data_IF_478261760300
#
_entry.id   IF_478261760300
#
_cell.length_a   1.000
_cell.length_b   1.000
_cell.length_c   1.000
_cell.angle_alpha   90.00
_cell.angle_beta   90.00
_cell.angle_gamma   90.00
#
_symmetry.space_group_name_H-M   'P 1'
#
loop_
_entity.id
_entity.type
_entity.pdbx_description
1 polymer ?
#
# COMPACT_ATOMS: atom_id res chain seq x y z
N UNK A 1 -36.31 -54.07 -31.78
CA UNK A 1 -38.21 -53.91 -32.67
C UNK A 1 -37.91 -52.38 -32.37
N UNK A 2 -37.66 -51.58 -33.14
CA UNK A 2 -38.80 -50.96 -34.40
C UNK A 2 -40.07 -50.18 -33.68
N UNK A 3 -40.85 -49.47 -34.35
CA UNK A 3 -40.48 -48.01 -34.47
C UNK A 3 -41.75 -47.22 -34.63
N UNK A 4 -42.01 -46.02 -34.32
CA UNK A 4 -43.62 -45.60 -34.32
C UNK A 4 -43.67 -43.97 -34.45
N UNK A 5 -43.55 -43.31 -35.56
CA UNK A 5 -43.06 -41.70 -35.51
C UNK A 5 -44.84 -41.55 -36.36
N UNK A 6 -45.25 -40.25 -35.47
CA UNK A 6 -46.55 -39.83 -36.12
C UNK A 6 -46.41 -38.24 -35.57
N UNK A 7 -46.63 -36.94 -37.00
CA UNK A 7 -46.42 -35.96 -36.65
C UNK A 7 -48.07 -35.28 -36.67
N UNK A 8 -48.02 -33.94 -36.02
CA UNK A 8 -48.59 -32.93 -36.11
C UNK A 8 -48.69 -31.77 -35.99
N UNK A 9 -48.39 -30.84 -36.24
CA UNK A 9 -48.31 -29.03 -35.88
C UNK A 9 -49.52 -28.45 -36.43
N UNK A 10 -49.92 -27.28 -36.17
CA UNK A 10 -50.24 -26.24 -35.01
C UNK A 10 -51.54 -25.42 -35.17
N UNK A 11 -51.43 -25.10 -33.55
CA UNK A 11 -52.15 -23.54 -33.73
C UNK A 11 -54.16 -23.53 -33.79
N UNK A 12 -54.27 -22.22 -32.88
CA UNK A 12 -54.42 -21.15 -32.03
C UNK A 12 -55.32 -21.78 -30.96
N UNK A 13 -55.53 -20.44 -29.92
CA UNK A 13 -56.47 -19.24 -29.53
C UNK A 13 -55.48 -18.62 -27.83
N UNK A 14 -56.00 -17.58 -28.66
CA UNK A 14 -56.13 -16.42 -27.29
C UNK A 14 -56.82 -16.81 -26.26
N UNK A 15 -56.85 -16.07 -24.90
CA UNK A 15 -56.80 -14.99 -24.72
C UNK A 15 -56.00 -14.42 -23.10
N UNK A 16 -55.95 -13.72 -22.65
CA UNK A 16 -55.80 -12.90 -21.01
C UNK A 16 -55.13 -13.04 -20.10
N UNK A 17 -54.75 -11.82 -19.91
CA UNK A 17 -54.40 -10.68 -18.42
C UNK A 17 -53.96 -11.84 -17.28
N UNK A 18 -52.87 -11.01 -16.86
CA UNK A 18 -53.19 -9.97 -15.51
C UNK A 18 -52.14 -10.51 -14.63
N UNK A 19 -51.00 -9.55 -14.00
CA UNK A 19 -50.11 -9.22 -13.07
C UNK A 19 -49.52 -10.08 -12.40
N UNK A 20 -47.80 -9.85 -12.80
CA UNK A 20 -46.77 -10.49 -11.94
C UNK A 20 -45.68 -9.89 -12.33
N UNK A 21 -46.02 -8.83 -10.92
CA UNK A 21 -44.67 -8.28 -10.21
C UNK A 21 -43.38 -8.96 -10.20
N UNK A 22 -42.25 -8.93 -11.16
CA UNK A 22 -40.70 -9.49 -10.87
C UNK A 22 -39.98 -8.13 -10.93
N UNK A 23 -39.65 -7.77 -9.80
CA UNK A 23 -38.60 -9.08 -8.68
C UNK A 23 -36.87 -8.12 -9.40
N UNK A 24 -36.27 -7.21 -9.02
CA UNK A 24 -35.16 -6.51 -9.83
C UNK A 24 -34.25 -7.53 -8.57
N UNK A 25 -33.43 -8.46 -9.59
CA UNK A 25 -32.63 -9.02 -8.89
C UNK A 25 -31.63 -8.35 -9.59
N UNK A 26 -30.93 -7.12 -9.05
CA UNK A 26 -29.65 -6.94 -9.53
C UNK A 26 -28.41 -7.65 -8.58
N UNK A 27 -27.43 -8.86 -9.27
CA UNK A 27 -26.26 -8.57 -8.79
C UNK A 27 -25.63 -7.71 -9.35
N UNK A 28 -24.53 -7.65 -8.55
CA UNK A 28 -23.42 -6.93 -8.89
C UNK A 28 -22.58 -7.19 -9.69
N UNK A 29 -23.10 -7.25 -11.51
CA UNK A 29 -21.97 -7.17 -12.42
C UNK A 29 -21.08 -6.04 -12.24
N UNK A 30 -19.75 -6.56 -11.99
CA UNK A 30 -18.02 -6.32 -11.78
C UNK A 30 -17.77 -6.08 -13.28
N UNK A 31 -17.50 -4.62 -13.83
CA UNK A 31 -17.11 -4.94 -15.52
C UNK A 31 -16.39 -5.46 -16.01
N UNK A 32 -16.07 -6.19 -16.86
CA UNK A 32 -13.85 -7.08 -17.26
C UNK A 32 -13.84 -5.80 -17.81
N UNK A 33 -12.23 -6.40 -17.25
CA UNK A 33 -11.01 -5.22 -17.66
C UNK A 33 -10.51 -5.32 -19.23
N UNK A 34 -11.48 -5.09 -19.74
CA UNK A 34 -11.15 -4.58 -21.42
C UNK A 34 -10.89 -3.34 -21.96
N UNK A 35 -11.57 -2.18 -20.67
CA UNK A 35 -11.74 -0.99 -21.76
C UNK A 35 -10.50 0.43 -21.14
N UNK A 36 -9.18 -0.26 -20.93
CA UNK A 36 -8.28 0.95 -20.49
C UNK A 36 -7.73 1.15 -21.89
N UNK A 37 -7.38 0.31 -23.18
CA UNK A 37 -7.25 0.67 -24.03
C UNK A 37 -8.34 1.54 -25.15
N UNK A 38 -9.42 1.32 -24.79
CA UNK A 38 -10.43 2.64 -25.30
C UNK A 38 -10.60 4.20 -25.19
N UNK A 39 -9.90 4.11 -23.38
CA UNK A 39 -9.55 5.48 -22.50
C UNK A 39 -8.29 6.15 -23.02
N UNK A 40 -7.60 5.38 -23.41
CA UNK A 40 -5.92 5.98 -23.68
C UNK A 40 -5.97 6.06 -25.28
N UNK A 41 -7.24 5.29 -25.91
CA UNK A 41 -6.90 6.18 -27.39
C UNK A 41 -8.13 7.58 -27.54
N UNK A 42 -8.68 8.02 -26.31
CA UNK A 42 -9.54 9.62 -26.46
C UNK A 42 -8.75 10.53 -26.24
N UNK A 43 -7.46 10.14 -25.45
CA UNK A 43 -6.98 11.87 -25.07
C UNK A 43 -6.02 12.11 -25.39
N UNK A 44 -5.76 11.46 -26.81
CA UNK A 44 -4.62 12.23 -27.94
C UNK A 44 -5.01 13.00 -28.90
N UNK A 45 -6.44 13.65 -28.34
CA UNK A 45 -6.63 15.13 -29.29
C UNK A 45 -7.63 16.16 -28.28
N UNK A 46 -6.82 17.37 -27.57
CA UNK A 46 -6.84 18.30 -27.74
C UNK A 46 -7.48 18.72 -26.42
N UNK A 47 -7.42 20.48 -25.98
CA UNK A 47 -6.92 21.16 -25.83
C UNK A 47 -6.45 21.83 -24.35
N UNK A 48 -5.08 22.83 -24.90
CA UNK A 48 -4.38 23.51 -23.95
C UNK A 48 -5.95 24.72 -22.73
N UNK A 49 -6.08 24.22 -21.47
CA UNK A 49 -6.50 25.42 -20.51
C UNK A 49 -6.07 25.23 -19.42
N UNK A 50 -5.37 26.07 -18.55
CA UNK A 50 -5.43 27.77 -17.92
C UNK A 50 -5.74 26.69 -16.48
N UNK A 51 -5.26 27.07 -15.18
CA UNK A 51 -5.20 27.10 -13.61
C UNK A 51 -4.06 26.83 -13.32
N UNK A 52 -2.64 26.59 -13.39
CA UNK A 52 -1.99 26.05 -12.48
C UNK A 52 -1.00 27.35 -12.17
N UNK A 53 -0.69 27.56 -10.95
CA UNK A 53 0.58 28.67 -10.75
C UNK A 53 1.64 27.58 -11.51
N UNK A 54 2.89 28.88 -12.44
CA UNK A 54 3.67 27.89 -13.25
C UNK A 54 4.68 27.77 -12.35
N UNK A 55 5.19 26.36 -11.87
CA UNK A 55 6.51 25.98 -11.37
C UNK A 55 7.18 26.37 -12.45
N UNK A 56 7.95 26.93 -12.63
CA UNK A 56 9.14 27.70 -13.38
C UNK A 56 10.16 27.05 -13.64
N UNK A 57 10.21 26.11 -14.68
CA UNK A 57 11.11 24.77 -15.35
C UNK A 57 12.38 25.81 -15.48
N UNK A 58 13.41 25.26 -14.12
CA UNK A 58 14.56 25.83 -14.58
C UNK A 58 14.75 25.28 -16.24
N UNK A 59 14.89 26.10 -17.07
CA UNK A 59 15.03 25.84 -18.17
C UNK A 59 16.63 25.42 -18.36
N UNK A 60 17.71 24.35 -18.14
CA UNK A 60 18.26 24.02 -18.27
C UNK A 60 19.47 25.11 -19.28
N UNK A 61 19.77 26.13 -18.95
CA UNK A 61 21.10 26.68 -19.80
C UNK A 61 22.14 25.31 -19.93
N UNK A 62 22.43 24.65 -21.60
CA UNK A 62 23.47 23.68 -21.69
C UNK A 62 24.26 23.96 -21.17
N UNK A 63 25.21 25.27 -20.24
CA UNK A 63 26.32 25.93 -19.91
C UNK A 63 26.24 25.64 -18.75
N UNK A 64 25.39 25.67 -17.74
CA UNK A 64 25.02 25.38 -16.12
C UNK A 64 25.40 23.95 -15.45
N UNK A 65 26.51 23.88 -15.22
CA UNK A 65 26.87 22.76 -14.12
C UNK A 65 25.54 22.66 -12.80
N UNK A 66 24.89 21.12 -12.74
CA UNK A 66 24.36 21.21 -12.31
C UNK A 66 24.39 21.22 -10.81
N UNK A 67 25.51 20.83 -10.60
CA UNK A 67 26.49 21.06 -9.14
C UNK A 67 26.56 22.32 -8.75
N UNK A 68 26.32 23.56 -9.79
CA UNK A 68 26.14 24.38 -9.22
C UNK A 68 25.03 25.11 -9.06
N UNK A 69 24.21 24.60 -9.96
CA UNK A 69 22.56 25.22 -9.38
C UNK A 69 22.11 24.09 -8.34
N UNK A 70 22.42 23.43 -7.79
CA UNK A 70 22.19 22.57 -6.67
C UNK A 70 22.41 23.38 -5.30
N UNK A 71 23.89 24.12 -5.77
CA UNK A 71 24.62 24.51 -4.23
C UNK A 71 23.85 26.29 -4.56
N UNK A 72 23.64 26.69 -5.30
CA UNK A 72 22.64 27.78 -5.55
C UNK A 72 21.85 28.25 -4.97
N UNK A 73 20.28 26.63 -4.84
CA UNK A 73 19.14 26.36 -4.41
C UNK A 73 19.47 26.19 -3.26
N UNK A 74 20.20 24.72 -2.94
CA UNK A 74 20.70 24.93 -0.96
C UNK A 74 21.35 25.52 -0.20
N UNK A 75 21.67 26.72 -0.49
CA UNK A 75 22.36 27.82 0.05
C UNK A 75 21.06 28.76 0.12
N UNK A 76 20.03 28.92 -0.59
CA UNK A 76 19.23 30.18 -1.14
C UNK A 76 18.28 29.47 -0.06
N UNK A 77 17.95 30.36 1.47
CA UNK A 77 17.05 30.36 2.41
C UNK A 77 15.57 30.41 1.93
N UNK A 78 15.35 31.28 1.20
CA UNK A 78 13.97 31.42 0.55
C UNK A 78 14.15 30.61 -0.49
N UNK A 79 14.37 29.73 -1.76
CA UNK A 79 14.38 28.14 -2.08
C UNK A 79 13.71 27.09 -1.21
N UNK A 80 14.89 27.00 0.08
CA UNK A 80 14.49 26.03 0.94
C UNK A 80 13.26 25.70 1.31
N UNK A 81 12.17 26.66 1.74
CA UNK A 81 10.95 26.85 1.92
C UNK A 81 9.95 27.00 1.06
N UNK A 82 10.02 26.50 -0.22
CA UNK A 82 9.48 26.92 -1.45
C UNK A 82 8.89 25.48 -2.39
N UNK A 83 10.01 24.57 -2.12
CA UNK A 83 9.65 22.96 -2.75
C UNK A 83 10.27 22.20 -1.56
N UNK A 84 9.90 20.75 -1.39
CA UNK A 84 10.41 19.18 -0.86
C UNK A 84 12.14 19.05 -0.97
N UNK A 85 12.23 19.16 -2.43
CA UNK A 85 13.78 18.74 -3.13
C UNK A 85 14.70 20.12 -2.74
N UNK A 86 14.55 21.54 -2.37
CA UNK A 86 15.20 22.23 -2.15
C UNK A 86 15.30 22.01 -0.42
N UNK A 87 14.57 22.03 0.18
CA UNK A 87 14.78 21.42 1.40
C UNK A 87 15.72 19.98 1.99
N UNK A 88 15.88 19.36 1.00
CA UNK A 88 16.38 17.96 0.78
C UNK A 88 17.48 18.39 0.57
N UNK A 89 18.01 19.19 -0.73
CA UNK A 89 18.79 19.72 -1.15
C UNK A 89 19.95 20.38 0.02
N UNK A 90 19.58 21.35 0.49
CA UNK A 90 19.92 21.88 1.99
C UNK A 90 20.83 20.66 2.87
N UNK A 91 19.47 20.06 3.41
CA UNK A 91 19.58 18.81 4.33
C UNK A 91 21.14 18.04 3.64
N UNK A 92 21.43 17.64 2.34
CA UNK A 92 21.99 16.89 1.41
C UNK A 92 23.50 17.94 1.72
N UNK A 93 23.72 19.33 1.45
CA UNK A 93 24.65 20.13 1.71
C UNK A 93 25.34 20.65 2.66
N UNK A 94 24.27 20.84 3.24
CA UNK A 94 24.68 21.59 5.01
C UNK A 94 24.91 20.71 5.76
N UNK A 95 23.88 19.76 5.93
CA UNK A 95 23.96 18.76 7.02
C UNK A 95 24.76 17.30 6.77
N UNK A 96 24.93 16.71 5.73
CA UNK A 96 25.60 15.54 5.53
C UNK A 96 26.63 15.75 4.51
N UNK A 97 27.07 17.26 4.50
CA UNK A 97 28.33 17.70 3.87
C UNK A 97 28.78 16.91 2.68
N UNK A 98 27.36 16.79 1.96
CA UNK A 98 27.87 15.84 0.31
C UNK A 98 28.09 16.85 -0.73
N UNK A 99 29.27 16.61 -1.36
CA UNK A 99 29.30 17.12 -2.77
C UNK A 99 28.43 16.87 -4.05
N UNK A 100 27.68 17.88 -4.34
CA UNK A 100 26.97 17.11 -5.71
C UNK A 100 27.56 17.22 -6.75
N UNK A 101 29.10 17.71 -7.18
CA UNK A 101 29.64 17.21 -8.17
C UNK A 101 30.74 16.00 -8.04
N UNK A 102 30.43 15.17 -6.51
CA UNK A 102 30.96 14.11 -6.52
C UNK A 102 30.52 12.97 -7.74
N UNK A 103 31.28 12.17 -8.61
CA UNK A 103 31.31 11.15 -9.05
C UNK A 103 31.62 9.93 -8.89
N UNK A 104 32.07 9.43 -7.62
CA UNK A 104 32.33 8.23 -7.12
C UNK A 104 31.43 7.33 -6.46
N UNK A 105 30.87 6.40 -7.12
CA UNK A 105 30.36 5.39 -7.12
C UNK A 105 30.25 5.39 -5.52
N UNK A 106 28.54 4.38 -5.01
CA UNK A 106 28.24 4.51 -3.68
C UNK A 106 29.06 3.29 -3.17
N UNK A 107 28.99 3.47 -1.90
CA UNK A 107 30.27 2.01 -1.22
C UNK A 107 29.22 0.85 -1.05
N UNK A 108 29.86 0.14 -1.95
CA UNK A 108 28.93 -1.48 -2.01
C UNK A 108 29.46 -2.08 -0.71
N UNK A 109 28.32 -3.09 -0.31
CA UNK A 109 29.37 -4.04 0.99
C UNK A 109 29.61 -5.36 0.06
N UNK A 110 30.24 -5.98 0.83
CA UNK A 110 30.68 -7.06 0.43
C UNK A 110 29.37 -8.19 0.18
N UNK A 111 29.54 -9.07 -0.15
CA UNK A 111 28.56 -9.97 -0.44
C UNK A 111 28.10 -10.95 1.33
N UNK A 112 29.41 -10.93 1.95
CA UNK A 112 28.80 -11.78 3.59
C UNK A 112 28.38 -10.23 4.23
N UNK A 113 28.48 -9.49 4.33
CA UNK A 113 27.66 -8.06 5.06
C UNK A 113 26.52 -7.90 4.44
N UNK A 114 26.30 -8.12 3.03
CA UNK A 114 24.54 -7.67 1.99
C UNK A 114 23.73 -8.98 2.51
N UNK A 115 24.36 -10.51 2.65
CA UNK A 115 23.52 -11.53 3.38
C UNK A 115 23.20 -11.07 4.84
N UNK A 116 24.62 -10.77 5.51
CA UNK A 116 23.96 -10.42 7.06
C UNK A 116 22.89 -9.55 6.93
N UNK A 117 22.64 -8.34 6.18
CA UNK A 117 21.93 -7.65 6.61
C UNK A 117 20.59 -7.54 6.10
N UNK A 118 20.17 -8.70 4.92
CA UNK A 118 19.28 -9.14 3.95
C UNK A 118 18.53 -10.01 5.26
N UNK A 119 19.13 -11.54 5.98
CA UNK A 119 18.99 -11.93 6.91
C UNK A 119 18.31 -11.12 8.00
N UNK A 120 18.91 -10.14 8.45
CA UNK A 120 18.50 -9.34 9.31
C UNK A 120 16.76 -8.51 9.33
N UNK A 121 16.47 -8.43 7.82
CA UNK A 121 15.86 -7.50 7.19
C UNK A 121 14.65 -9.09 6.44
N UNK A 122 14.55 -10.22 7.36
CA UNK A 122 14.39 -11.55 6.49
C UNK A 122 12.59 -11.58 6.43
N UNK A 123 11.97 -10.84 7.79
CA UNK A 123 10.76 -10.94 7.21
C UNK A 123 9.98 -10.13 5.85
N UNK A 124 10.83 -8.88 6.21
CA UNK A 124 10.57 -7.83 5.32
C UNK A 124 10.86 -8.75 3.29
N UNK A 125 11.90 -8.91 3.64
CA UNK A 125 12.22 -9.33 2.41
C UNK A 125 11.20 -10.67 1.90
N UNK A 126 10.80 -11.23 2.80
CA UNK A 126 10.34 -13.22 2.30
C UNK A 126 8.54 -12.48 2.26
N UNK A 127 8.44 -11.28 2.68
CA UNK A 127 6.44 -10.96 2.41
C UNK A 127 6.80 -9.56 1.08
N UNK A 128 7.90 -8.80 0.69
CA UNK A 128 8.07 -8.16 0.15
C UNK A 128 8.01 -8.98 -1.75
N UNK A 129 9.31 -9.93 -1.46
CA UNK A 129 9.42 -10.90 -2.78
C UNK A 129 7.94 -10.98 -3.86
N UNK A 130 7.16 -11.29 -3.20
CA UNK A 130 5.99 -12.01 -4.30
C UNK A 130 5.59 -10.51 -4.84
N UNK A 131 5.74 -9.72 -3.96
CA UNK A 131 4.84 -8.18 -4.66
C UNK A 131 6.06 -7.32 -5.53
N UNK A 132 7.02 -7.79 -4.87
CA UNK A 132 8.32 -6.80 -6.04
C UNK A 132 8.03 -7.58 -7.05
N UNK A 133 8.12 -8.63 -7.38
CA UNK A 133 7.88 -10.20 -8.34
C UNK A 133 6.65 -9.07 -9.82
N UNK A 134 5.82 -8.74 -8.63
CA UNK A 134 4.13 -8.13 -9.54
C UNK A 134 3.99 -6.87 -10.20
N UNK A 135 5.45 -5.97 -9.38
CA UNK A 135 5.23 -4.90 -9.67
C UNK A 135 6.45 -4.84 -11.07
N UNK A 136 7.54 -5.44 -10.59
CA UNK A 136 8.65 -5.89 -11.67
C UNK A 136 7.65 -6.46 -13.42
N UNK A 137 6.89 -7.06 -13.09
CA UNK A 137 6.44 -7.25 -14.27
C UNK A 137 5.59 -6.43 -14.80
N UNK A 138 4.90 -5.52 -14.26
CA UNK A 138 4.50 -4.10 -14.68
C UNK A 138 4.84 -3.32 -15.42
N UNK A 139 6.11 -3.32 -14.19
CA UNK A 139 6.83 -1.65 -14.36
C UNK A 139 8.01 -2.14 -15.35
N UNK A 140 8.43 -3.09 -15.48
CA UNK A 140 9.99 -3.94 -16.46
C UNK A 140 9.57 -3.59 -18.10
N UNK A 141 8.70 -3.54 -18.48
CA UNK A 141 7.97 -3.22 -19.86
C UNK A 141 8.12 -1.76 -20.04
N UNK A 142 8.13 -0.91 -18.99
CA UNK A 142 8.33 0.37 -18.99
C UNK A 142 9.93 0.91 -19.01
N UNK A 143 10.63 -0.26 -18.67
CA UNK A 143 12.47 -0.05 -18.57
C UNK A 143 12.73 0.31 -17.42
N UNK A 144 12.04 -0.10 -16.07
CA UNK A 144 12.21 0.24 -14.97
C UNK A 144 13.10 -0.72 -14.13
N UNK A 145 13.56 -0.99 -13.08
CA UNK A 145 14.10 -1.47 -12.35
C UNK A 145 13.67 -1.05 -10.60
N UNK A 146 13.07 -2.59 -10.10
CA UNK A 146 12.20 -1.71 -8.74
C UNK A 146 13.58 -2.38 -7.83
N UNK A 147 13.97 -1.95 -6.65
CA UNK A 147 14.38 -1.68 -5.47
C UNK A 147 13.48 -1.85 -4.11
N UNK A 148 14.17 -2.78 -3.47
CA UNK A 148 14.32 -2.68 -2.07
C UNK A 148 15.17 -2.42 -1.33
N UNK A 149 15.06 -1.58 0.01
CA UNK A 149 15.84 -1.23 0.90
C UNK A 149 15.44 -1.16 2.30
N UNK A 150 16.64 -1.77 2.92
CA UNK A 150 16.31 -1.06 4.22
C UNK A 150 15.77 0.33 4.81
N UNK A 151 15.50 0.22 6.28
CA UNK A 151 15.60 1.50 7.17
C UNK A 151 16.55 2.35 6.98
N UNK A 152 17.82 2.18 6.47
CA UNK A 152 19.30 3.14 6.42
C UNK A 152 19.29 3.47 5.00
N UNK A 153 18.69 2.93 4.12
CA UNK A 153 18.70 3.03 2.68
C UNK A 153 19.92 1.90 1.58
N UNK A 154 20.26 0.98 2.42
CA UNK A 154 20.84 0.45 1.76
C UNK A 154 20.22 -0.73 1.11
N UNK A 155 20.56 -1.21 -0.48
CA UNK A 155 19.46 -2.14 -1.11
C UNK A 155 19.76 -3.33 -0.92
N UNK A 156 18.54 -3.82 -0.34
CA UNK A 156 18.81 -5.54 0.31
C UNK A 156 18.43 -6.69 -1.28
N UNK A 157 17.66 -6.09 -2.14
CA UNK A 157 17.22 -6.53 -2.73
C UNK A 157 16.32 -6.17 -4.79
N UNK A 158 16.79 -6.76 -5.25
CA UNK A 158 16.26 -5.85 -6.66
C UNK A 158 16.16 -6.91 -7.62
N UNK A 159 14.52 -6.18 -8.58
CA UNK A 159 14.59 -6.82 -9.65
C UNK A 159 14.42 -5.79 -11.09
N UNK A 160 15.09 -6.64 -12.21
CA UNK A 160 15.73 -5.85 -12.91
C UNK A 160 15.91 -6.76 -14.18
N UNK A 161 15.16 -6.32 -15.62
CA UNK A 161 15.59 -6.75 -16.85
C UNK A 161 17.21 -7.01 -16.87
N UNK A 162 17.78 -8.36 -17.55
CA UNK A 162 19.25 -8.55 -17.88
C UNK A 162 19.28 -7.57 -18.59
N UNK A 163 18.62 -6.77 -19.43
CA UNK A 163 19.00 -5.88 -20.65
C UNK A 163 19.26 -4.64 -20.20
N UNK A 164 18.56 -3.67 -19.20
CA UNK A 164 18.72 -2.99 -18.07
C UNK A 164 20.02 -3.04 -17.02
N UNK A 165 20.13 -4.05 -16.37
CA UNK A 165 21.05 -4.20 -15.45
C UNK A 165 22.38 -3.70 -15.51
N UNK A 166 23.19 -3.58 -16.72
CA UNK A 166 24.09 -2.88 -16.90
C UNK A 166 24.17 -1.35 -16.47
N UNK A 167 23.03 -0.40 -16.88
CA UNK A 167 23.03 1.00 -16.89
C UNK A 167 22.54 1.42 -15.33
N UNK A 168 21.72 0.36 -14.77
CA UNK A 168 21.33 0.82 -13.11
C UNK A 168 22.66 0.42 -12.52
N UNK A 169 23.37 -0.70 -12.57
CA UNK A 169 24.56 -1.33 -11.73
C UNK A 169 25.63 -0.09 -12.14
N UNK A 170 25.57 0.58 -12.96
CA UNK A 170 26.78 1.24 -13.97
C UNK A 170 26.37 2.55 -12.82
N UNK A 171 25.50 3.18 -12.31
CA UNK A 171 25.05 4.27 -11.37
C UNK A 171 24.77 3.90 -10.20
N UNK A 172 25.55 2.40 -9.39
CA UNK A 172 25.74 2.54 -8.44
C UNK A 172 24.10 1.76 -7.56
N UNK A 173 23.08 1.68 -8.35
CA UNK A 173 22.19 1.22 -8.09
C UNK A 173 21.40 -0.58 -7.95
N UNK A 174 22.35 -0.97 -6.99
CA UNK A 174 22.31 -2.57 -7.11
C UNK A 174 22.40 -2.76 -5.65
N UNK A 175 21.93 -3.92 -5.06
CA UNK A 175 22.06 -4.69 -4.05
C UNK A 175 23.50 -4.72 -3.42
N UNK A 176 23.25 -4.55 -2.13
CA UNK A 176 24.77 -4.03 -1.38
C UNK A 176 25.01 -2.25 -1.18
N UNK A 177 24.63 -1.46 -2.14
CA UNK A 177 24.76 0.15 -2.09
C UNK A 177 24.00 0.72 -0.86
N UNK A 178 24.71 1.89 -0.56
CA UNK A 178 23.82 3.14 0.56
C UNK A 178 23.71 3.47 -0.45
N UNK A 179 22.01 4.18 -0.29
CA UNK A 179 21.35 4.87 -1.19
C UNK A 179 20.69 5.90 -0.17
N UNK A 180 21.18 6.00 1.38
CA UNK A 180 20.78 6.96 1.91
C UNK A 180 21.09 8.72 1.99
N UNK A 181 19.78 9.64 1.91
CA UNK A 181 20.06 10.62 1.66
C UNK A 181 21.03 11.18 2.18
N UNK A 182 21.98 10.75 3.12
CA UNK A 182 23.21 10.78 4.12
C UNK A 182 24.71 10.73 3.42
N UNK A 183 24.76 9.76 2.12
CA UNK A 183 25.46 8.98 1.39
C UNK A 183 25.19 9.55 0.02
N UNK A 184 24.04 9.64 -0.81
CA UNK A 184 23.66 9.98 -2.07
C UNK A 184 22.87 11.43 -2.55
N UNK A 185 22.86 12.49 -1.24
CA UNK A 185 21.64 13.17 -1.35
C UNK A 185 20.19 12.83 -1.67
N UNK A 186 19.83 13.92 -1.95
CA UNK A 186 18.20 13.73 -2.88
C UNK A 186 18.55 12.54 -3.86
N UNK A 187 17.91 11.60 -3.42
CA UNK A 187 17.54 10.39 -4.35
C UNK A 187 15.92 9.64 -4.19
N UNK A 188 15.62 8.75 -4.68
CA UNK A 188 14.48 8.17 -4.26
C UNK A 188 14.38 7.31 -2.79
N UNK A 189 15.04 6.82 -2.28
CA UNK A 189 15.00 5.68 -1.25
C UNK A 189 15.31 6.80 -0.06
N UNK A 190 16.64 7.35 -0.21
CA UNK A 190 17.14 8.51 0.93
C UNK A 190 16.16 9.44 1.35
N UNK A 191 15.69 10.24 0.22
CA UNK A 191 14.51 11.03 0.60
C UNK A 191 13.21 10.72 0.97
N UNK A 192 12.55 9.62 0.64
CA UNK A 192 11.33 8.78 1.32
C UNK A 192 11.82 8.44 2.48
N UNK A 193 12.49 8.03 3.12
CA UNK A 193 13.31 7.36 4.52
C UNK A 193 13.28 9.07 5.30
N UNK A 194 14.01 9.80 5.02
CA UNK A 194 14.07 10.89 5.73
C UNK A 194 12.89 12.08 5.38
N UNK A 195 11.68 11.92 4.58
CA UNK A 195 10.46 12.06 4.59
C UNK A 195 9.48 11.46 5.35
N UNK A 196 9.29 10.41 5.39
CA UNK A 196 8.66 9.36 5.59
C UNK A 196 7.55 9.05 5.57
N UNK A 197 7.12 9.17 3.58
CA UNK A 197 6.29 9.67 2.79
C UNK A 197 6.86 9.36 1.87
N UNK A 198 5.80 8.85 0.95
CA UNK A 198 6.14 8.76 -1.04
C UNK A 198 6.57 9.97 -1.62
N UNK A 199 7.82 9.58 -2.31
CA UNK A 199 8.34 10.68 -3.28
C UNK A 199 8.69 10.21 -4.40
N UNK A 200 8.55 11.28 -5.48
CA UNK A 200 8.63 11.24 -7.00
C UNK A 200 9.94 12.52 -7.07
N UNK A 201 11.32 11.46 -7.40
CA UNK A 201 12.42 12.41 -7.40
C UNK A 201 12.78 12.11 -9.34
N UNK A 202 12.48 13.90 -9.77
CA UNK A 202 12.54 13.67 -11.35
C UNK A 202 14.13 14.02 -11.81
N UNK A 203 14.93 13.70 -12.79
CA UNK A 203 15.88 13.71 -13.30
C UNK A 203 16.66 14.98 -12.44
N UNK A 204 17.00 16.12 -13.29
CA UNK A 204 17.33 17.34 -11.98
C UNK A 204 16.62 17.92 -10.86
N UNK A 205 15.76 16.79 -9.92
CA UNK A 205 15.65 17.00 -8.82
C UNK A 205 16.86 16.05 -7.98
N UNK A 206 17.47 15.34 -8.35
CA UNK A 206 18.52 14.37 -7.56
C UNK A 206 19.61 14.93 -7.34
N UNK A 207 20.13 14.85 -5.88
CA UNK A 207 21.46 15.84 -5.62
C UNK A 207 22.67 15.60 -6.10
N UNK A 208 23.05 14.42 -6.83
CA UNK A 208 24.52 14.36 -7.78
C UNK A 208 23.86 14.58 -8.96
N UNK A 209 25.10 15.31 -9.71
CA UNK A 209 24.87 15.63 -10.63
C UNK A 209 24.91 13.92 -11.79
N UNK A 210 25.58 13.26 -11.62
CA UNK A 210 25.49 11.41 -11.84
C UNK A 210 24.19 11.15 -11.50
N UNK A 211 23.44 10.83 -11.27
CA UNK A 211 22.32 10.74 -10.72
C UNK A 211 20.75 11.43 -12.01
N UNK A 212 21.28 12.21 -12.32
CA UNK A 212 20.21 12.88 -12.98
C UNK A 212 19.54 12.64 -14.03
N UNK A 213 20.08 11.57 -14.57
CA UNK A 213 19.52 10.77 -15.51
C UNK A 213 18.33 10.05 -15.42
N UNK A 214 18.06 9.50 -13.95
CA UNK A 214 16.80 8.68 -13.43
C UNK A 214 15.87 9.53 -12.92
N UNK A 215 14.72 8.74 -12.64
CA UNK A 215 13.82 9.31 -12.19
C UNK A 215 12.98 8.11 -11.33
N UNK A 216 12.93 8.30 -9.70
CA UNK A 216 12.67 7.75 -9.04
C UNK A 216 11.87 7.84 -8.35
N UNK A 217 10.55 6.83 -8.01
CA UNK A 217 9.62 7.00 -7.26
C UNK A 217 9.46 5.20 -5.93
N UNK A 218 9.89 6.74 -4.98
CA UNK A 218 10.08 5.78 -3.63
C UNK A 218 8.53 5.70 -2.62
N UNK A 219 8.33 4.66 -2.20
CA UNK A 219 7.10 4.42 -0.82
C UNK A 219 7.96 3.45 0.18
N UNK A 220 7.70 4.35 1.48
CA UNK A 220 8.24 4.28 2.41
C UNK A 220 7.21 2.87 2.96
N UNK A 221 7.80 1.79 3.81
CA UNK A 221 7.08 0.27 3.83
C UNK A 221 7.58 0.90 5.59
N UNK A 222 6.04 0.38 6.29
CA UNK A 222 6.06 0.86 7.95
C UNK A 222 5.72 -0.83 8.24
N UNK A 223 6.61 -1.29 9.69
CA UNK A 223 6.52 -2.52 10.16
C UNK A 223 4.97 -2.26 11.07
N UNK A 224 4.81 -3.39 11.79
CA UNK A 224 3.82 -3.75 12.50
C UNK A 224 3.85 -2.92 13.48
N UNK A 225 4.93 -2.39 14.22
CA UNK A 225 5.27 -1.09 15.46
C UNK A 225 4.81 0.18 15.00
N UNK A 226 4.76 0.56 13.73
CA UNK A 226 4.68 1.69 12.90
C UNK A 226 6.33 2.31 13.18
N UNK A 227 7.56 1.49 12.77
CA UNK A 227 8.32 1.81 12.70
C UNK A 227 8.33 1.77 11.00
N UNK A 228 9.30 2.70 10.61
CA UNK A 228 9.85 2.49 8.89
C UNK A 228 10.73 1.14 9.24
N UNK A 229 9.96 0.32 7.97
CA UNK A 229 10.99 -1.45 7.65
C UNK A 229 11.45 -1.18 6.66
N UNK A 230 11.67 -0.08 5.53
CA UNK A 230 12.13 0.08 4.83
C UNK A 230 11.60 0.69 3.54
N UNK A 231 12.03 1.11 1.99
CA UNK A 231 11.58 1.67 1.17
C UNK A 231 11.33 0.82 -0.30
N UNK A 232 10.20 0.72 -0.85
CA UNK A 232 10.06 0.08 -2.19
C UNK A 232 10.87 1.65 -2.92
N UNK A 233 11.66 1.25 -4.16
CA UNK A 233 11.87 2.44 -5.21
C UNK A 233 11.72 1.56 -6.38
N UNK A 234 11.03 2.67 -7.22
CA UNK A 234 10.80 2.13 -9.07
C UNK A 234 11.88 3.35 -9.36
N UNK A 235 12.81 2.78 -10.49
CA UNK A 235 13.66 4.01 -11.05
C UNK A 235 13.82 3.66 -12.15
N UNK A 236 13.67 4.24 -13.00
CA UNK A 236 13.74 4.57 -14.47
C UNK A 236 14.96 5.11 -14.63
N UNK A 237 16.00 4.74 -16.15
CA UNK A 237 17.57 5.64 -16.54
C UNK A 237 16.80 6.23 -18.10
N UNK A 238 15.46 5.79 -18.49
CA UNK A 238 15.01 6.44 -19.50
C UNK A 238 14.75 8.14 -19.55
N UNK A 239 15.35 8.46 -20.59
CA UNK A 239 15.11 9.87 -20.86
C UNK A 239 13.59 10.57 -21.29
N UNK A 240 13.12 9.52 -21.69
CA UNK A 240 11.64 9.93 -22.20
C UNK A 240 10.32 9.26 -21.65
N UNK A 241 10.54 9.13 -20.42
CA UNK A 241 9.99 8.59 -19.25
C UNK A 241 8.95 9.95 -19.17
N UNK A 242 7.56 10.29 -19.83
CA UNK A 242 7.07 11.14 -19.59
C UNK A 242 6.70 11.21 -17.64
N UNK A 243 6.07 12.34 -17.52
CA UNK A 243 6.15 12.48 -16.35
C UNK A 243 4.24 12.30 -15.70
N UNK A 244 3.62 12.06 -16.56
CA UNK A 244 2.51 11.41 -16.16
C UNK A 244 2.58 10.09 -16.08
N UNK A 245 3.26 9.20 -16.36
CA UNK A 245 3.66 7.72 -16.57
C UNK A 245 4.07 7.69 -15.32
N UNK A 246 5.49 8.91 -14.49
CA UNK A 246 6.37 8.59 -13.50
C UNK A 246 5.29 8.75 -12.43
N UNK A 247 4.42 9.43 -12.59
CA UNK A 247 3.21 9.99 -11.50
C UNK A 247 1.91 8.23 -11.34
N UNK A 248 1.76 7.63 -12.42
CA UNK A 248 0.78 6.67 -12.36
C UNK A 248 2.26 5.51 -11.79
N UNK A 249 3.08 5.16 -11.67
CA UNK A 249 3.84 4.85 -11.80
C UNK A 249 4.34 4.43 -9.80
N UNK A 250 4.04 5.84 -9.55
CA UNK A 250 4.34 6.24 -8.34
C UNK A 250 3.41 5.56 -7.89
N UNK A 251 1.81 5.54 -7.77
CA UNK A 251 0.64 5.21 -7.28
C UNK A 251 0.89 4.00 -7.15
N UNK A 252 1.34 3.15 -8.00
CA UNK A 252 1.59 1.51 -8.11
C UNK A 252 2.44 1.14 -7.18
N UNK A 253 3.70 2.03 -6.97
CA UNK A 253 4.39 2.03 -5.68
C UNK A 253 3.66 2.01 -4.43
N UNK A 254 3.10 3.09 -4.31
CA UNK A 254 2.37 3.18 -2.94
C UNK A 254 1.56 1.81 -2.64
N UNK A 255 0.74 1.64 -3.41
CA UNK A 255 -0.14 0.44 -3.39
C UNK A 255 0.72 -0.93 -3.05
N UNK A 256 2.05 -0.84 -3.48
CA UNK A 256 2.37 -1.95 -3.24
C UNK A 256 3.22 -1.90 -2.07
N UNK A 257 3.94 -0.64 -1.54
CA UNK A 257 4.07 -0.27 0.17
C UNK A 257 3.08 -0.87 0.81
N UNK A 258 2.03 -0.23 0.94
CA UNK A 258 0.79 -0.43 1.55
C UNK A 258 0.25 -1.82 1.54
N UNK A 259 1.00 -2.58 0.73
CA UNK A 259 0.57 -4.37 0.70
C UNK A 259 1.34 -5.08 1.47
N UNK A 260 2.72 -4.52 1.49
CA UNK A 260 3.46 -4.91 2.17
C UNK A 260 3.24 -4.87 3.52
N UNK A 261 2.53 -3.91 4.07
CA UNK A 261 2.50 -3.29 5.27
C UNK A 261 1.49 -3.86 5.94
N UNK A 262 0.49 -4.64 4.95
CA UNK A 262 -0.86 -4.44 5.43
C UNK A 262 -0.66 -6.68 5.98
N UNK A 263 0.52 -7.17 4.95
CA UNK A 263 1.10 -8.60 5.54
C UNK A 263 2.04 -8.69 6.76
N UNK A 264 3.11 -7.65 6.53
CA UNK A 264 3.86 -7.71 7.82
C UNK A 264 3.15 -7.42 9.06
N UNK A 265 2.18 -6.97 9.11
CA UNK A 265 1.04 -6.65 10.07
C UNK A 265 0.28 -7.65 10.58
N UNK A 266 -0.16 -8.20 9.52
CA UNK A 266 -0.77 -9.74 9.70
C UNK A 266 0.15 -10.91 9.88
N UNK A 267 1.30 -11.38 9.82
CA UNK A 267 2.51 -11.71 10.11
C UNK A 267 2.89 -11.41 11.08
N UNK A 268 3.22 -10.27 12.25
CA UNK A 268 3.33 -9.84 13.05
C UNK A 268 2.40 -10.38 14.44
N UNK A 269 1.03 -10.27 13.58
CA UNK A 269 -0.53 -10.85 14.93
C UNK A 269 -0.50 -11.86 14.55
N UNK A 270 0.16 -12.83 13.59
CA UNK A 270 -0.65 -14.23 13.23
C UNK A 270 -1.26 -14.79 14.55
N UNK A 271 -2.74 -14.71 14.38
CA UNK A 271 -3.48 -15.89 15.40
C UNK A 271 -4.78 -14.60 15.94
N UNK A 272 -4.23 -13.58 15.73
CA UNK A 272 -5.14 -12.59 16.40
C UNK A 272 -6.13 -12.12 15.29
N UNK A 273 -7.79 -11.59 15.79
CA UNK A 273 -8.50 -11.03 14.82
C UNK A 273 -7.76 -10.13 14.18
N UNK A 274 -8.45 -10.24 12.84
CA UNK A 274 -7.42 -8.64 12.21
C UNK A 274 -9.27 -7.84 11.69
N UNK A 275 -9.00 -6.63 11.91
CA UNK A 275 -10.34 -5.95 11.58
C UNK A 275 -9.34 -4.57 10.43
N UNK A 276 -10.51 -4.48 9.21
CA UNK A 276 -10.07 -3.76 8.62
C UNK A 276 -11.02 -2.71 8.88
N UNK A 277 -11.24 -1.33 9.60
CA UNK A 277 -12.34 -0.42 9.94
C UNK A 277 -12.29 0.60 8.67
N UNK A 278 -13.67 0.59 8.60
CA UNK A 278 -13.70 1.50 7.33
C UNK A 278 -13.62 2.87 7.39
N UNK A 279 -12.45 3.33 7.64
CA UNK A 279 -11.79 5.08 7.72
C UNK A 279 -11.41 5.59 6.83
N UNK A 280 -11.79 7.30 6.27
CA UNK A 280 -11.59 8.12 4.95
C UNK A 280 -10.32 7.50 4.21
N UNK A 281 -10.36 7.30 3.15
CA UNK A 281 -9.08 6.98 2.36
C UNK A 281 -7.53 7.62 2.26
N UNK A 282 -7.89 8.85 3.34
CA UNK A 282 -6.52 9.53 3.29
C UNK A 282 -5.78 9.28 4.36
N UNK A 283 -6.09 7.98 4.83
CA UNK A 283 -5.21 7.26 6.41
C UNK A 283 -3.61 7.47 6.24
N UNK A 284 -3.60 7.20 4.52
CA UNK A 284 -2.12 7.30 3.84
C UNK A 284 -0.72 5.17 4.29
N UNK A 285 -1.97 4.69 4.11
CA UNK A 285 -1.84 3.26 4.42
C UNK A 285 -3.17 2.61 4.90
N UNK A 286 -2.76 0.84 5.04
CA UNK A 286 -3.86 -0.04 5.57
C UNK A 286 -4.15 -0.08 6.52
N UNK A 287 -5.50 0.61 7.13
CA UNK A 287 -6.09 0.59 8.32
C UNK A 287 -6.28 -0.58 8.79
N UNK A 288 -5.38 -1.23 9.68
CA UNK A 288 -5.53 -2.64 10.51
C UNK A 288 -5.41 -2.69 11.86
N UNK A 289 -6.42 -3.41 13.01
CA UNK A 289 -6.33 -3.31 13.76
C UNK A 289 -6.00 -4.69 14.29
N UNK A 290 -5.36 -5.18 15.33
CA UNK A 290 -4.82 -7.03 15.34
C UNK A 290 -5.79 -6.58 17.15
N UNK A 291 -7.02 -7.70 17.20
CA UNK A 291 -7.64 -7.86 18.12
C UNK A 291 -7.17 -9.29 19.20
N UNK A 292 -7.25 -9.47 20.59
CA UNK A 292 -6.93 -10.86 20.55
C UNK A 292 -8.47 -11.18 21.37
N UNK A 293 -8.69 -12.35 22.11
CA UNK A 293 -9.78 -13.02 22.15
C UNK A 293 -10.64 -12.53 23.52
N UNK A 294 -10.01 -11.30 23.93
CA UNK A 294 -10.45 -10.82 24.97
C UNK A 294 -11.53 -9.29 24.54
N UNK A 295 -11.02 -9.37 23.28
CA UNK A 295 -12.09 -8.00 22.74
C UNK A 295 -10.74 -7.01 22.84
N UNK A 296 -9.41 -7.19 23.10
CA UNK A 296 -8.53 -6.01 23.27
C UNK A 296 -7.75 -6.00 22.18
N UNK A 297 -7.64 -4.60 21.61
CA UNK A 297 -6.41 -4.24 20.41
C UNK A 297 -5.82 -4.31 21.34
N UNK A 298 -4.69 -5.37 20.20
CA UNK A 298 -3.41 -5.29 20.72
C UNK A 298 -2.04 -4.76 19.96
N UNK A 299 -3.28 -4.73 18.83
CA UNK A 299 -1.81 -3.94 17.46
C UNK A 299 -2.92 -3.22 16.43
N UNK A 300 -2.55 -2.05 16.29
CA UNK A 300 -2.40 -1.23 15.31
C UNK A 300 -1.51 -0.67 14.27
N UNK A 301 -2.06 -0.56 12.59
CA UNK A 301 -1.14 -0.45 11.94
C UNK A 301 -0.84 1.47 11.92
N UNK A 302 0.09 1.88 11.91
CA UNK A 302 0.37 3.29 11.44
C UNK A 302 -0.94 4.40 10.62
N UNK A 303 -1.54 3.63 10.18
CA UNK A 303 -2.87 4.46 9.15
C UNK A 303 -3.79 4.45 10.62
N UNK A 304 -4.32 3.38 11.24
CA UNK A 304 -5.30 3.06 12.41
C UNK A 304 -4.72 4.07 13.12
N UNK A 305 -3.65 3.87 13.92
CA UNK A 305 -3.45 4.67 15.07
C UNK A 305 -3.74 6.57 14.62
N UNK A 306 -3.39 6.73 13.61
CA UNK A 306 -3.67 8.57 13.07
C UNK A 306 -5.31 8.61 12.67
N UNK A 307 -6.14 7.49 12.26
CA UNK A 307 -7.55 8.09 11.89
C UNK A 307 -8.39 7.85 12.96
N UNK A 308 -7.94 6.16 13.69
CA UNK A 308 -8.41 6.38 15.17
C UNK A 308 -8.19 6.61 16.37
N UNK A 309 -7.26 7.56 16.14
CA UNK A 309 -6.33 7.76 17.33
C UNK A 309 -6.14 7.15 18.29
N UNK A 310 -5.66 5.85 18.06
CA UNK A 310 -4.89 4.89 18.57
C UNK A 310 -3.63 4.93 19.24
N UNK A 311 -3.78 5.78 20.63
CA UNK A 311 -2.39 5.85 21.64
C UNK A 311 -1.54 3.70 21.38
N UNK A 312 -0.41 3.73 21.04
CA UNK A 312 0.29 2.51 21.63
C UNK A 312 0.54 2.02 22.92
N UNK A 313 0.46 3.26 23.78
CA UNK A 313 0.54 2.91 24.96
C UNK A 313 -0.88 2.04 25.77
N UNK A 314 -1.89 2.53 25.07
CA UNK A 314 -2.93 1.71 25.75
C UNK A 314 -3.12 0.32 24.69
N UNK A 315 -2.55 -0.05 24.18
CA UNK A 315 -2.56 -1.07 23.20
C UNK A 315 -2.63 -2.67 24.36
N UNK A 316 -3.09 -3.42 24.18
CA UNK A 316 -3.73 -4.44 25.47
C UNK A 316 -4.44 -3.84 26.66
N UNK A 317 -5.05 -2.81 26.49
CA UNK A 317 -6.16 -2.36 27.36
C UNK A 317 -7.05 -1.56 26.91
N UNK A 318 -7.31 -1.43 25.36
CA UNK A 318 -8.32 -0.51 24.83
C UNK A 318 -9.31 -1.54 23.82
N UNK A 319 -10.41 -1.71 24.40
CA UNK A 319 -11.48 -3.00 23.86
C UNK A 319 -11.49 -2.17 22.38
N UNK A 320 -11.74 -3.52 21.29
CA UNK A 320 -12.02 -2.82 20.09
C UNK A 320 -13.41 -2.28 20.14
N UNK A 321 -14.57 -2.82 21.01
CA UNK A 321 -16.13 -2.46 20.91
C UNK A 321 -16.11 -0.99 21.06
N UNK A 322 -15.44 -0.71 21.91
CA UNK A 322 -15.30 1.04 22.95
C UNK A 322 -14.65 1.91 21.25
N UNK A 323 -13.65 1.13 20.91
CA UNK A 323 -13.07 2.41 20.03
C UNK A 323 -13.98 2.02 18.79
N UNK A 324 -14.63 1.55 18.03
CA UNK A 324 -15.24 1.17 16.93
C UNK A 324 -16.76 1.51 16.89
N UNK A 325 -17.07 1.57 18.18
CA UNK A 325 -18.70 2.41 18.52
C UNK A 325 -19.44 1.23 17.87
N UNK A 326 -18.65 0.02 18.59
CA UNK A 326 -20.46 -1.13 17.59
C UNK A 326 -21.02 -1.04 18.82
N UNK A 327 -22.67 -0.83 18.67
CA UNK A 327 -23.61 -1.05 19.40
C UNK A 327 -23.91 -1.08 20.81
N UNK A 328 -24.88 -1.25 21.43
CA UNK A 328 -25.50 -1.47 22.61
C UNK A 328 -24.65 -1.80 23.45
N UNK A 329 -23.90 -1.21 24.58
CA UNK A 329 -22.86 -1.81 25.82
C UNK A 329 -23.34 -2.35 26.64
N UNK A 330 -23.12 -3.53 27.43
CA UNK A 330 -23.35 -4.26 28.67
C UNK A 330 -23.46 -5.47 28.43
N UNK A 331 -23.84 -6.24 29.83
CA UNK A 331 -23.30 -7.71 29.99
C UNK A 331 -24.59 -8.81 28.88
N UNK A 332 -25.75 -8.49 29.15
CA UNK A 332 -27.12 -8.15 28.42
C UNK A 332 -26.95 -8.42 27.16
N UNK A 333 -26.37 -7.51 26.53
CA UNK A 333 -25.71 -7.55 25.10
C UNK A 333 -25.11 -8.78 24.28
N UNK A 334 -23.87 -8.59 25.21
CA UNK A 334 -22.79 -9.63 24.95
C UNK A 334 -23.38 -10.78 25.09
N UNK A 335 -24.16 -11.47 26.70
CA UNK A 335 -24.92 -12.67 26.81
C UNK A 335 -26.03 -12.74 25.54
N UNK A 336 -26.64 -11.41 25.03
CA UNK A 336 -27.48 -12.18 23.83
C UNK A 336 -26.58 -12.38 22.54
N UNK A 337 -25.75 -11.86 22.47
CA UNK A 337 -24.70 -12.30 21.39
C UNK A 337 -24.23 -13.76 21.82
N UNK A 338 -23.72 -13.92 22.82
CA UNK A 338 -23.55 -15.99 22.78
C UNK A 338 -24.36 -16.61 23.14
N UNK A 339 -25.53 -16.21 23.59
CA UNK A 339 -26.99 -17.17 23.20
C UNK A 339 -27.22 -17.10 21.78
N UNK A 340 -27.23 -16.26 21.23
CA UNK A 340 -27.72 -16.60 19.62
C UNK A 340 -26.38 -17.38 19.20
N UNK A 341 -25.36 -17.19 19.18
CA UNK A 341 -23.68 -17.52 18.70
C UNK A 341 -24.02 -19.17 18.98
N UNK A 342 -24.70 -19.66 19.99
CA UNK A 342 -25.04 -21.29 20.74
C UNK A 342 -25.66 -21.71 20.37
N UNK A 343 -26.87 -21.00 20.06
CA UNK A 343 -27.91 -21.62 19.13
C UNK A 343 -28.23 -21.62 17.78
N UNK A 344 -26.89 -20.95 16.76
CA UNK A 344 -27.01 -21.16 15.80
C UNK A 344 -26.02 -22.13 14.93
N UNK A 345 -25.05 -22.37 15.96
CA UNK A 345 -24.28 -23.56 16.02
C UNK A 345 -24.83 -24.40 16.27
N UNK A 346 -25.73 -24.53 17.42
CA UNK A 346 -26.75 -25.83 17.54
C UNK A 346 -28.01 -26.09 16.65
N UNK A 347 -27.88 -25.59 15.70
CA UNK A 347 -29.26 -25.84 14.42
C UNK A 347 -30.24 -25.10 15.36
N UNK A 348 -30.54 -24.47 16.09
CA UNK A 348 -31.69 -24.00 17.12
C UNK A 348 -31.77 -25.19 18.17
N UNK A 349 -31.50 -26.25 18.18
CA UNK A 349 -31.36 -26.75 19.19
C UNK A 349 -31.11 -26.29 20.86
N UNK A 350 -32.12 -25.89 21.49
CA UNK A 350 -31.63 -25.64 22.79
C UNK A 350 -30.58 -26.07 24.43
N UNK A 351 -30.91 -27.40 23.81
CA UNK A 351 -30.38 -28.41 24.61
C UNK A 351 -28.90 -28.62 23.85
N UNK A 352 -29.04 -28.78 22.85
CA UNK A 352 -27.10 -28.52 22.84
C UNK A 352 -26.81 -28.01 23.32
N UNK A 353 -27.31 -26.29 22.84
CA UNK A 353 -26.99 -25.07 22.89
C UNK A 353 -26.26 -24.39 24.26
N UNK A 354 -27.37 -25.40 25.25
CA UNK A 354 -26.64 -25.22 27.10
C UNK A 354 -25.50 -25.64 27.40
N UNK A 355 -25.17 -27.27 26.49
CA UNK A 355 -25.14 -27.76 26.84
C UNK A 355 -23.37 -27.42 26.39
N UNK A 356 -23.07 -26.74 25.63
CA UNK A 356 -22.19 -26.28 24.69
C UNK A 356 -21.76 -24.83 25.63
N UNK A 357 -22.37 -24.05 26.21
CA UNK A 357 -22.32 -22.93 27.12
C UNK A 357 -22.20 -23.22 28.58
N UNK A 358 -22.39 -24.58 28.62
CA UNK A 358 -21.58 -24.95 30.03
C UNK A 358 -23.15 -24.96 31.42
N UNK A 359 -24.28 -24.12 30.52
CA UNK A 359 -25.36 -23.69 31.26
C UNK A 359 -26.84 -25.01 31.80
N UNK A 360 -27.46 -24.87 32.50
CA UNK A 360 -28.73 -25.59 32.65
C UNK A 360 -29.47 -25.52 31.60
N UNK A 361 -30.35 -26.26 30.94
CA UNK A 361 -31.39 -26.02 29.81
C UNK A 361 -32.47 -24.76 30.31
N UNK A 362 -32.92 -24.85 31.59
CA UNK A 362 -33.53 -24.34 32.39
C UNK A 362 -33.07 -22.37 32.49
N UNK A 363 -31.62 -22.72 32.69
CA UNK A 363 -30.99 -21.27 33.31
C UNK A 363 -30.84 -20.41 31.53
N UNK A 364 -30.72 -21.33 30.52
CA UNK A 364 -30.62 -20.99 29.07
C UNK A 364 -31.89 -20.17 28.38
N UNK A 365 -33.05 -21.11 28.48
CA UNK A 365 -34.28 -20.35 28.16
C UNK A 365 -34.85 -19.04 29.21
N UNK A 366 -34.70 -19.46 30.37
CA UNK A 366 -34.70 -18.22 31.49
C UNK A 366 -34.21 -16.76 30.47
N UNK A 367 -32.87 -17.07 30.59
CA UNK A 367 -32.10 -15.99 29.95
C UNK A 367 -32.18 -15.46 28.40
N UNK A 368 -32.72 -16.28 27.52
CA UNK A 368 -33.21 -16.11 25.95
C UNK A 368 -34.48 -15.23 26.16
N UNK A 369 -35.42 -15.91 27.45
CA UNK A 369 -36.92 -14.88 27.37
C UNK A 369 -36.42 -13.71 27.87
N UNK A 370 -35.61 -13.22 28.86
CA UNK A 370 -35.39 -11.81 29.80
C UNK A 370 -34.43 -11.03 28.59
N UNK A 371 -33.85 -12.20 27.47
CA UNK A 371 -33.28 -10.56 26.62
C UNK A 371 -34.02 -10.76 25.26
N UNK A 372 -34.84 -11.47 24.82
CA UNK A 372 -35.88 -10.88 23.97
C UNK A 372 -35.47 -12.07 22.72
N UNK A 373 -34.94 -13.26 23.05
CA UNK A 373 -34.55 -14.34 21.84
C UNK A 373 -35.40 -15.42 21.91
N UNK A 374 -36.77 -15.18 22.58
CA UNK A 374 -37.60 -16.68 22.38
C UNK A 374 -38.75 -15.75 21.59
N UNK A 375 -39.43 -16.81 20.63
CA UNK A 375 -40.51 -16.03 19.76
C UNK A 375 -42.01 -15.84 20.84
#
# INVERSE_FOLDING_TARGET
MRAGRGSASPIPAQTDRVDGSNGLTETPHTPPLQDIRFALSLIAREPTTRGGVPVARLNPDPRRDHAQIVREVALSSAAAGRSAFAASWRRSLLHHHIDPATGTEPARLTEAELRARTEASGLLVSIAGPILDRLARAAGEAGCAVMLSDPEGLILDERIRDADAEHFHASGLAPGSNWSESAEGTNGIGTCLAERRPVLVLRDQHFRARNTALTCMGAPVFGAGAELAGVIDVSSVREDLAEGYARLIALTVQDAAQRIEAELFRAAFAGMRILAPDVAEDAGGPSLLAIDRDDLIVGATRAARRSLGVDPALLGRLPARDLLREGASGLDEAMRGELHRALARSGGNVSAAARELGIGRATFYRKMKTLGLGD
#
